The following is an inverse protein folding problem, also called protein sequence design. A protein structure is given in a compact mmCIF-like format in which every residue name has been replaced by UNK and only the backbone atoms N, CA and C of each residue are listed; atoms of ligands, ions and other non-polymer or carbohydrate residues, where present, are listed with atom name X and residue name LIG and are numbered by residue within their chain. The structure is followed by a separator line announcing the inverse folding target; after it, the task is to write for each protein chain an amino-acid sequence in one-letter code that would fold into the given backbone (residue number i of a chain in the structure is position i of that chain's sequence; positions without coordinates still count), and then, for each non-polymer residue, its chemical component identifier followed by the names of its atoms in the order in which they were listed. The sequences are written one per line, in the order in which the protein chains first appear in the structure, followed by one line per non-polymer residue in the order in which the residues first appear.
data_IF_876541309057
#
_entry.id   IF_876541309057
#
_cell.length_a   1.000
_cell.length_b   1.000
_cell.length_c   1.000
_cell.angle_alpha   90.00
_cell.angle_beta   90.00
_cell.angle_gamma   90.00
#
_symmetry.space_group_name_H-M   'P 1'
#
loop_
_entity.id
_entity.type
_entity.pdbx_description
1 polymer ?
#
# COMPACT_ATOMS: atom_id res chain seq x y z
N UNK A 1 9.67 22.99 -0.54
CA UNK A 1 8.78 22.32 -0.24
C UNK A 1 8.59 23.07 1.14
N UNK A 2 7.63 23.83 0.71
CA UNK A 2 6.71 24.73 1.89
C UNK A 2 5.72 23.77 2.62
N UNK A 3 5.19 23.16 3.51
CA UNK A 3 4.08 22.85 4.67
C UNK A 3 3.69 24.07 5.02
N UNK A 4 1.67 24.00 4.50
CA UNK A 4 1.13 24.62 5.31
C UNK A 4 0.63 23.94 6.89
N UNK A 5 1.32 24.62 7.51
CA UNK A 5 1.20 24.53 8.87
C UNK A 5 -0.57 24.73 9.25
N UNK A 6 -1.09 24.07 9.02
CA UNK A 6 -2.54 24.31 9.39
C UNK A 6 -2.95 24.93 11.21
N UNK A 7 -2.77 26.25 11.04
CA UNK A 7 -3.49 27.18 12.40
C UNK A 7 -4.31 26.93 12.87
N UNK A 8 -5.30 26.17 13.96
CA UNK A 8 -6.17 26.34 14.81
C UNK A 8 -6.56 27.14 15.69
N UNK A 9 -7.90 27.80 15.60
CA UNK A 9 -8.21 28.84 16.79
C UNK A 9 -9.10 28.49 17.62
N UNK A 10 -8.78 28.71 19.11
CA UNK A 10 -9.09 28.17 20.27
C UNK A 10 -10.05 29.26 20.78
N UNK A 11 -11.46 29.45 20.86
CA UNK A 11 -12.54 30.09 21.30
C UNK A 11 -13.11 30.07 22.58
N UNK A 12 -12.95 30.28 23.18
CA UNK A 12 -14.42 30.08 24.60
C UNK A 12 -15.59 30.17 24.77
N UNK A 13 -16.26 29.18 24.58
CA UNK A 13 -17.66 29.55 24.82
C UNK A 13 -17.68 30.11 26.16
N UNK A 14 -19.08 31.49 26.51
CA UNK A 14 -18.91 31.46 27.48
C UNK A 14 -20.33 30.24 28.62
N UNK A 15 -20.88 30.51 29.15
CA UNK A 15 -21.49 29.24 30.04
C UNK A 15 -22.74 30.10 30.17
N UNK A 16 -23.84 29.82 29.20
CA UNK A 16 -25.39 29.97 29.89
C UNK A 16 -25.66 29.80 31.27
N UNK A 17 -26.47 30.46 32.00
CA UNK A 17 -26.19 30.68 33.08
C UNK A 17 -27.75 29.70 33.54
N UNK A 18 -27.60 28.57 34.18
CA UNK A 18 -28.37 27.38 35.06
C UNK A 18 -27.58 26.43 35.79
N UNK A 19 -27.66 26.51 37.26
CA UNK A 19 -27.59 25.84 38.39
C UNK A 19 -26.13 24.77 38.09
N UNK A 20 -25.81 25.26 39.41
CA UNK A 20 -24.75 23.98 40.13
C UNK A 20 -23.18 23.80 39.53
N UNK A 21 -22.43 24.42 40.55
CA UNK A 21 -21.43 23.64 41.03
C UNK A 21 -20.38 23.27 40.22
N UNK A 22 -20.40 23.24 39.01
CA UNK A 22 -19.06 23.11 38.39
C UNK A 22 -18.22 24.02 36.94
N UNK A 23 -17.54 24.52 37.65
CA UNK A 23 -17.06 25.64 35.99
C UNK A 23 -16.43 25.02 35.47
N UNK A 24 -16.76 24.16 34.14
CA UNK A 24 -16.40 23.62 33.53
C UNK A 24 -16.67 24.76 31.89
N UNK A 25 -15.07 24.57 31.41
CA UNK A 25 -15.07 25.63 30.61
C UNK A 25 -14.87 24.89 28.85
N UNK A 26 -15.65 25.03 28.67
CA UNK A 26 -16.02 24.69 26.92
C UNK A 26 -15.31 25.45 25.74
N UNK A 27 -14.64 24.75 25.19
CA UNK A 27 -14.02 25.98 24.11
C UNK A 27 -14.17 24.63 22.70
N UNK A 28 -14.51 25.67 21.82
CA UNK A 28 -14.78 25.65 20.34
C UNK A 28 -13.02 25.60 19.68
N UNK A 29 -12.16 24.17 18.86
CA UNK A 29 -11.45 24.29 17.76
C UNK A 29 -11.94 24.81 16.43
N UNK A 30 -11.51 25.75 15.99
CA UNK A 30 -11.76 26.07 14.62
C UNK A 30 -10.56 26.07 13.51
N UNK A 31 -10.83 25.33 12.30
CA UNK A 31 -9.74 25.63 11.94
C UNK A 31 -9.94 27.26 10.89
N UNK A 32 -8.63 27.63 10.25
CA UNK A 32 -8.39 29.08 9.89
C UNK A 32 -8.80 29.18 8.52
N UNK A 33 -9.37 28.04 7.63
CA UNK A 33 -9.87 27.71 6.45
C UNK A 33 -11.96 28.26 6.44
N UNK A 34 -12.39 27.95 7.34
CA UNK A 34 -13.94 28.17 7.73
C UNK A 34 -14.81 29.51 7.54
N UNK A 35 -14.04 30.16 7.77
CA UNK A 35 -14.50 32.16 8.06
C UNK A 35 -15.32 32.36 6.49
N UNK A 36 -14.87 31.94 5.61
CA UNK A 36 -15.61 32.84 4.37
C UNK A 36 -16.38 31.87 3.51
N UNK A 37 -17.39 32.07 3.72
CA UNK A 37 -18.73 31.32 3.11
C UNK A 37 -20.19 31.57 3.39
N UNK A 38 -20.29 33.43 3.01
CA UNK A 38 -21.66 33.51 2.69
C UNK A 38 -22.29 32.37 1.17
N UNK A 39 -22.98 31.94 1.33
CA UNK A 39 -23.87 31.32 0.24
C UNK A 39 -25.41 30.54 0.86
N UNK A 40 -26.30 30.99 0.83
CA UNK A 40 -27.89 30.09 0.87
C UNK A 40 -27.67 28.99 -0.23
N UNK A 41 -28.67 27.96 0.73
CA UNK A 41 -29.93 27.00 -0.06
C UNK A 41 -29.13 25.34 -0.25
N UNK A 42 -29.31 25.04 1.55
CA UNK A 42 -30.44 23.55 0.95
C UNK A 42 -30.02 22.63 0.58
N UNK A 43 -29.17 21.11 0.70
CA UNK A 43 -30.46 20.42 1.01
C UNK A 43 -29.20 18.93 1.73
N UNK A 44 -29.49 18.86 3.22
CA UNK A 44 -29.34 17.83 3.47
C UNK A 44 -27.61 16.95 3.82
N UNK A 45 -26.61 18.14 4.19
CA UNK A 45 -25.11 17.47 4.88
C UNK A 45 -25.27 17.25 6.07
N UNK A 46 -25.06 15.72 6.79
CA UNK A 46 -24.69 16.15 8.03
C UNK A 46 -23.30 16.58 8.25
N UNK A 47 -23.41 17.91 9.56
CA UNK A 47 -22.17 18.48 9.84
C UNK A 47 -21.33 17.81 10.49
N UNK A 48 -19.72 17.76 9.75
CA UNK A 48 -18.61 17.07 9.52
C UNK A 48 -18.24 17.79 11.35
N UNK A 49 -17.80 16.82 12.28
CA UNK A 49 -16.92 17.18 13.26
C UNK A 49 -17.11 18.69 13.95
N UNK A 50 -18.04 18.44 14.79
CA UNK A 50 -18.33 19.52 15.50
C UNK A 50 -17.29 19.00 17.08
N UNK A 51 -16.18 18.96 17.29
CA UNK A 51 -15.16 18.87 17.89
C UNK A 51 -15.18 19.87 19.60
N UNK A 52 -15.34 19.38 20.26
CA UNK A 52 -15.51 20.37 22.09
C UNK A 52 -14.29 19.49 22.59
N UNK A 53 -13.78 20.43 22.72
CA UNK A 53 -13.00 19.99 24.33
C UNK A 53 -13.36 20.63 25.73
N UNK A 54 -13.22 19.98 26.62
CA UNK A 54 -13.97 20.06 27.87
C UNK A 54 -12.78 20.24 28.49
N UNK A 55 -12.71 20.89 29.11
CA UNK A 55 -11.57 21.29 29.96
C UNK A 55 -12.10 21.15 31.85
N UNK A 56 -11.84 20.26 32.40
CA UNK A 56 -12.19 20.32 33.76
C UNK A 56 -10.77 21.05 34.44
N UNK A 57 -10.81 22.16 35.32
CA UNK A 57 -9.88 22.84 36.40
C UNK A 57 -9.13 22.21 37.44
N UNK A 58 -9.29 20.78 37.63
CA UNK A 58 -9.50 19.85 38.85
C UNK A 58 -8.22 19.02 38.57
N UNK A 59 -7.36 19.55 39.34
CA UNK A 59 -5.98 17.96 39.45
C UNK A 59 -6.62 16.56 39.43
N UNK A 60 -5.82 15.22 38.96
CA UNK A 60 -6.48 13.82 39.07
C UNK A 60 -6.11 13.36 40.41
N UNK A 61 -7.42 13.06 41.66
CA UNK A 61 -7.35 12.74 42.49
C UNK A 61 -7.92 11.58 42.34
N UNK A 62 -7.30 10.31 42.30
CA UNK A 62 -7.67 8.71 42.17
C UNK A 62 -8.96 8.09 41.34
N UNK A 63 -8.93 7.72 40.32
CA UNK A 63 -9.67 6.33 40.30
C UNK A 63 -11.04 6.54 40.11
N UNK A 64 -11.33 7.32 39.24
CA UNK A 64 -12.72 6.64 38.39
C UNK A 64 -12.38 5.58 37.25
N UNK A 65 -12.36 4.29 37.36
CA UNK A 65 -13.31 3.38 36.47
C UNK A 65 -14.21 4.03 35.32
N UNK A 66 -14.16 4.86 34.28
CA UNK A 66 -15.27 4.79 33.46
C UNK A 66 -15.73 3.77 32.69
N UNK A 67 -15.95 2.29 33.63
CA UNK A 67 -16.48 1.17 33.09
C UNK A 67 -16.97 1.58 32.11
N UNK A 68 -16.69 1.11 30.80
CA UNK A 68 -16.98 1.22 29.37
C UNK A 68 -18.01 0.18 29.55
N UNK A 69 -19.03 0.72 29.14
CA UNK A 69 -20.65 -0.49 29.06
C UNK A 69 -19.65 -0.56 27.27
N UNK A 70 -19.70 -1.96 27.37
CA UNK A 70 -18.93 -2.32 26.33
C UNK A 70 -20.47 -2.72 25.05
N UNK A 71 -20.36 -1.32 24.48
CA UNK A 71 -20.82 -1.15 22.91
C UNK A 71 -20.46 -2.19 22.22
N UNK A 72 -21.02 -3.65 22.51
CA UNK A 72 -20.35 -4.69 21.08
C UNK A 72 -20.81 -4.11 19.64
N UNK A 73 -19.98 -3.87 19.05
CA UNK A 73 -20.32 -3.27 17.62
C UNK A 73 -20.41 -5.22 16.98
N UNK A 74 -21.49 -4.65 16.12
CA UNK A 74 -22.50 -6.41 15.40
C UNK A 74 -21.51 -6.67 14.08
N UNK A 75 -20.24 -5.75 13.75
CA UNK A 75 -19.82 -5.46 12.82
C UNK A 75 -17.85 -5.95 12.98
N UNK A 76 -17.63 -6.57 14.42
CA UNK A 76 -16.10 -7.19 14.22
C UNK A 76 -15.21 -5.70 14.01
N UNK A 77 -15.55 -5.13 14.69
CA UNK A 77 -14.53 -3.64 14.02
C UNK A 77 -13.85 -3.63 15.33
N UNK A 78 -14.30 -4.36 16.64
CA UNK A 78 -13.59 -4.06 17.56
C UNK A 78 -12.51 -4.88 18.10
N UNK A 79 -12.07 -6.37 17.21
CA UNK A 79 -11.28 -7.44 17.27
C UNK A 79 -10.38 -6.74 16.45
N UNK A 80 -10.47 -6.08 15.20
CA UNK A 80 -9.75 -5.46 14.54
C UNK A 80 -8.67 -4.96 15.07
N UNK A 81 -9.55 -3.90 16.08
CA UNK A 81 -9.24 -2.59 16.85
C UNK A 81 -7.80 -3.09 17.93
N UNK A 82 -8.82 -4.01 18.70
CA UNK A 82 -7.76 -4.92 19.85
C UNK A 82 -6.74 -5.89 18.59
N UNK A 83 -6.54 -5.84 17.31
CA UNK A 83 -5.49 -6.90 17.35
C UNK A 83 -4.30 -5.70 16.73
N UNK A 84 -4.99 -4.47 16.13
CA UNK A 84 -4.12 -3.69 15.37
C UNK A 84 -3.28 -2.78 16.83
N UNK A 85 -4.13 -2.52 17.92
CA UNK A 85 -3.53 -2.34 19.09
C UNK A 85 -2.30 -3.05 19.75
N UNK A 86 -2.54 -4.22 20.05
CA UNK A 86 -1.82 -5.32 20.30
C UNK A 86 -0.29 -5.51 19.32
N UNK A 87 -0.73 -4.94 18.23
CA UNK A 87 0.51 -5.34 16.93
C UNK A 87 1.04 -4.22 17.65
N UNK A 88 0.65 -3.27 17.55
CA UNK A 88 1.53 -1.69 17.67
C UNK A 88 2.49 -1.59 19.03
N UNK A 89 1.66 -2.38 19.80
CA UNK A 89 2.13 -2.55 21.08
C UNK A 89 3.55 -3.15 21.56
N UNK A 90 3.22 -4.44 20.19
CA UNK A 90 4.38 -5.29 20.24
C UNK A 90 5.40 -4.63 19.34
N UNK A 91 5.25 -4.03 18.35
CA UNK A 91 6.22 -3.56 17.43
C UNK A 91 6.94 -2.25 18.18
N UNK A 92 5.98 -1.00 18.72
CA UNK A 92 6.42 -0.48 19.83
C UNK A 92 7.93 -1.13 20.84
N UNK A 93 7.72 -2.18 21.04
CA UNK A 93 8.33 -2.88 22.14
C UNK A 93 9.73 -3.43 20.99
N UNK A 94 9.38 -3.77 20.55
CA UNK A 94 10.55 -4.36 19.36
C UNK A 94 11.50 -3.11 19.10
N UNK A 95 10.88 -2.36 18.64
CA UNK A 95 11.73 -0.96 18.17
C UNK A 95 12.59 -0.36 19.60
N UNK A 96 11.93 -0.33 20.38
CA UNK A 96 12.31 -0.09 21.98
C UNK A 96 13.61 -0.75 22.35
N UNK A 97 13.36 -2.05 21.91
CA UNK A 97 14.27 -3.40 22.29
C UNK A 97 15.97 -3.15 21.36
N UNK A 98 15.29 -2.71 20.10
CA UNK A 98 16.28 -2.75 19.11
C UNK A 98 17.28 -1.63 19.42
N UNK A 99 16.54 -0.30 19.50
CA UNK A 99 17.15 1.19 19.60
C UNK A 99 18.37 0.70 20.88
N UNK A 100 17.28 0.19 22.13
CA UNK A 100 18.34 -0.33 23.51
C UNK A 100 19.97 -1.36 23.36
N UNK A 101 19.43 -1.89 22.55
CA UNK A 101 20.47 -2.77 21.46
C UNK A 101 21.58 -1.73 20.60
N UNK A 102 20.88 -1.19 20.28
CA UNK A 102 21.85 -0.65 19.06
C UNK A 102 22.88 0.58 20.17
N UNK A 103 22.05 1.36 21.45
CA UNK A 103 22.56 2.54 22.51
C UNK A 103 24.23 1.35 22.77
N UNK A 104 23.62 -0.06 23.33
CA UNK A 104 24.24 -0.77 24.03
C UNK A 104 25.85 -1.20 22.81
N UNK A 105 25.96 -1.33 21.99
CA UNK A 105 26.22 -1.21 20.52
C UNK A 105 27.47 -0.18 20.50
N UNK A 106 26.26 0.91 20.07
CA UNK A 106 27.24 2.08 20.27
C UNK A 106 28.17 2.79 21.88
N UNK A 107 27.64 2.36 22.80
CA UNK A 107 29.08 2.47 24.20
C UNK A 107 29.75 1.48 23.87
N UNK A 108 29.77 0.00 23.59
CA UNK A 108 30.87 -0.98 23.07
C UNK A 108 32.05 -0.22 22.15
N UNK A 109 31.52 0.02 20.98
CA UNK A 109 32.13 1.12 19.83
C UNK A 109 33.19 2.25 20.70
N UNK A 110 32.42 2.80 21.81
CA UNK A 110 33.23 3.66 22.28
C UNK A 110 33.86 3.93 23.48
N UNK A 111 33.83 2.50 24.15
CA UNK A 111 34.36 1.77 24.65
C UNK A 111 36.04 1.18 24.55
N UNK A 112 35.81 0.93 22.64
CA UNK A 112 36.90 -0.06 21.91
C UNK A 112 37.46 1.99 21.53
N UNK A 113 37.13 2.02 21.35
CA UNK A 113 37.68 3.54 20.82
C UNK A 113 38.45 4.30 21.60
N UNK A 114 38.24 4.56 22.74
CA UNK A 114 38.80 4.84 24.13
C UNK A 114 39.67 3.87 24.90
N UNK A 115 39.80 3.02 24.38
CA UNK A 115 41.24 1.99 24.64
C UNK A 115 41.69 1.74 23.65
N UNK A 116 41.54 1.48 22.27
CA UNK A 116 42.64 2.37 21.34
C UNK A 116 43.08 3.50 21.65
N UNK A 117 42.69 4.54 21.87
CA UNK A 117 43.07 5.82 22.05
C UNK A 117 44.47 5.70 23.16
N UNK A 118 44.00 5.16 24.25
CA UNK A 118 44.86 4.82 25.58
C UNK A 118 46.04 3.95 25.06
N UNK A 119 45.84 2.80 24.12
CA UNK A 119 46.85 2.72 23.81
C UNK A 119 47.84 3.09 23.24
N UNK A 120 47.22 3.67 22.10
CA UNK A 120 48.08 4.63 20.84
C UNK A 120 48.79 5.61 21.67
N UNK A 121 48.59 6.37 23.16
CA UNK A 121 48.92 6.87 23.86
C UNK A 121 50.37 6.65 24.76
N UNK A 122 49.41 4.99 25.08
CA UNK A 122 50.61 4.63 25.81
C UNK A 122 51.39 4.02 24.78
N UNK A 123 51.75 3.39 24.12
CA UNK A 123 52.40 3.17 22.78
C UNK A 123 53.26 4.76 22.52
N UNK A 124 53.08 5.73 22.81
CA UNK A 124 53.41 7.07 22.24
C UNK A 124 54.47 7.36 23.13
N UNK A 125 54.20 7.19 24.58
CA UNK A 125 54.73 7.38 25.44
C UNK A 125 55.72 6.49 25.54
N UNK A 126 55.47 5.13 25.26
CA UNK A 126 57.14 3.96 25.51
C UNK A 126 58.16 4.39 24.29
N UNK A 127 57.41 4.77 23.22
CA UNK A 127 58.65 5.21 22.51
C UNK A 127 59.26 6.57 22.68
N UNK A 128 58.56 7.85 23.37
CA UNK A 128 59.35 9.11 23.66
C UNK A 128 60.21 8.57 24.89
N UNK A 129 59.58 7.56 26.04
CA UNK A 129 60.30 7.38 27.11
C UNK A 129 62.08 6.48 26.10
N UNK A 130 61.47 5.55 25.29
CA UNK A 130 62.73 4.81 24.41
C UNK A 130 63.69 5.85 23.94
N UNK A 131 62.90 6.80 23.24
CA UNK A 131 63.89 7.91 22.61
C UNK A 131 64.92 8.62 23.82
N UNK A 132 64.45 8.93 24.92
CA UNK A 132 65.02 10.08 25.91
C UNK A 132 66.00 8.20 26.95
N UNK A 133 65.82 7.29 26.41
CA UNK A 133 66.90 6.32 27.16
C UNK A 133 68.00 6.13 26.22
N UNK A 134 67.73 5.85 24.53
CA UNK A 134 68.78 5.61 23.95
C UNK A 134 69.57 7.09 23.44
N UNK A 135 68.84 8.38 24.28
CA UNK A 135 70.24 9.44 24.56
C UNK A 135 71.05 9.64 25.30
N UNK A 136 70.31 8.27 26.36
CA UNK A 136 71.56 8.33 27.63
C UNK A 136 72.66 7.02 27.39
N UNK A 137 72.25 5.89 25.96
CA UNK A 137 72.71 5.05 26.05
C UNK A 137 73.99 4.68 24.78
N UNK A 138 74.01 5.94 23.86
CA UNK A 138 74.37 6.20 23.04
C UNK A 138 76.22 6.83 23.25
N UNK A 139 76.09 6.83 24.63
CA UNK A 139 77.52 7.22 24.70
C UNK A 139 78.06 6.85 26.08
N UNK A 140 77.96 4.90 26.07
CA UNK A 140 79.11 3.81 26.66
C UNK A 140 79.56 2.59 26.01
N UNK A 141 80.69 2.74 25.95
CA UNK A 141 81.21 1.09 25.05
C UNK A 141 81.02 0.03 25.63
N UNK A 142 81.57 -0.90 24.92
CA UNK A 142 81.41 -2.56 24.70
C UNK A 142 81.90 -3.37 25.05
N UNK A 143 81.32 -4.67 24.76
CA UNK A 143 81.82 -6.07 25.29
C UNK A 143 81.60 -7.28 24.10
N UNK A 144 82.57 -7.57 23.84
CA UNK A 144 82.52 -9.11 23.01
C UNK A 144 81.49 -10.20 23.01
N UNK A 145 81.57 -11.06 21.97
CA UNK A 145 81.14 -12.46 22.36
C UNK A 145 81.91 -13.40 20.99
N UNK A 146 82.96 -14.53 21.37
CA UNK A 146 83.58 -15.02 20.08
C UNK A 146 83.19 -15.87 19.98
N UNK A 147 83.57 -16.05 18.57
CA UNK A 147 83.27 -17.83 17.63
C UNK A 147 84.18 -17.89 16.17
N UNK A 148 85.53 -17.67 16.43
CA UNK A 148 86.18 -18.64 15.37
C UNK A 148 87.59 -18.69 15.37
N UNK A 149 88.13 -19.72 16.86
CA UNK A 149 89.69 -20.33 16.27
C UNK A 149 89.90 -21.65 16.35
N UNK A 150 90.07 -22.09 14.61
CA UNK A 150 90.52 -23.59 14.46
C UNK A 150 92.02 -23.30 15.12
N UNK A 151 92.31 -23.93 15.95
CA UNK A 151 93.71 -23.95 16.45
C UNK A 151 94.51 -25.68 15.62
N UNK A 152 95.39 -25.30 14.81
CA UNK A 152 96.09 -25.72 14.42
C UNK A 152 96.68 -26.78 15.03
N UNK A 153 97.13 -27.92 14.07
CA UNK A 153 98.15 -28.77 14.67
C UNK A 153 99.45 -29.06 14.49
N UNK A 154 100.08 -28.28 15.53
CA UNK A 154 101.97 -27.98 14.94
C UNK A 154 102.86 -29.37 15.86
N UNK A 155 103.14 -29.52 14.88
CA UNK A 155 104.13 -30.83 15.69
C UNK A 155 105.01 -30.76 16.41
N UNK A 156 105.67 -31.54 17.36
CA UNK A 156 106.40 -31.44 17.87
C UNK A 156 107.90 -32.05 17.46
N UNK A 157 108.45 -31.82 16.88
CA UNK A 157 110.21 -32.65 16.56
C UNK A 157 111.02 -32.45 17.61
N UNK A 158 110.88 -33.42 18.39
CA UNK A 158 112.15 -33.75 19.80
C UNK A 158 113.53 -33.99 19.07
N UNK A 159 114.11 -32.99 18.88
CA UNK A 159 115.76 -32.90 18.73
C UNK A 159 115.94 -33.41 20.45
N UNK A 160 116.51 -34.62 20.78
CA UNK A 160 117.41 -34.70 21.75
C UNK A 160 118.82 -34.40 21.64
N UNK A 161 119.62 -33.43 22.10
CA UNK A 161 120.67 -33.07 22.61
C UNK A 161 121.14 -33.46 23.79
N UNK A 162 121.70 -34.82 23.72
CA UNK A 162 122.44 -35.51 25.19
C UNK A 162 123.93 -34.30 25.63
N UNK A 163 124.08 -34.46 26.92
CA UNK A 163 125.23 -33.71 27.54
C UNK A 163 124.56 -34.35 29.01
N UNK A 164 125.41 -35.26 29.28
CA UNK A 164 126.13 -35.59 30.55
C UNK A 164 125.78 -35.60 32.02
N UNK A 165 126.11 -36.20 32.53
CA UNK A 165 127.24 -36.78 33.41
C UNK A 165 126.43 -37.67 34.38
N UNK A 166 127.37 -39.11 34.17
CA UNK A 166 127.18 -40.10 35.57
C UNK A 166 126.72 -39.65 36.83
N UNK A 167 126.58 -40.97 37.43
CA UNK A 167 126.12 -41.11 38.96
C UNK A 167 125.51 -40.25 39.91
N UNK A 168 123.83 -40.16 39.70
CA UNK A 168 122.44 -39.65 40.29
C UNK A 168 121.77 -40.69 40.37
N UNK A 169 121.79 -42.01 39.86
CA UNK A 169 120.66 -43.27 39.45
C UNK A 169 119.35 -43.39 40.62
N UNK A 170 119.61 -42.78 41.93
CA UNK A 170 118.98 -43.59 42.90
C UNK A 170 117.43 -42.66 42.76
N UNK A 171 117.65 -40.83 42.54
CA UNK A 171 116.54 -40.15 42.70
C UNK A 171 115.99 -39.76 41.88
N UNK A 172 116.55 -39.76 40.49
CA UNK A 172 115.86 -38.82 39.16
C UNK A 172 114.87 -40.14 39.17
N UNK A 173 115.57 -41.59 39.14
CA UNK A 173 114.31 -42.41 38.42
C UNK A 173 113.67 -42.74 38.81
N UNK A 174 113.53 -42.23 40.83
CA UNK A 174 112.09 -42.55 41.53
C UNK A 174 111.34 -41.43 41.13
N UNK A 175 111.91 -40.01 40.84
CA UNK A 175 111.02 -38.70 40.15
C UNK A 175 110.25 -39.25 38.97
N UNK A 176 111.35 -39.51 38.42
CA UNK A 176 110.76 -39.80 36.64
C UNK A 176 109.31 -41.19 36.46
N UNK A 177 109.25 -42.20 37.53
CA UNK A 177 108.20 -43.08 38.20
C UNK A 177 107.09 -42.35 38.74
N UNK A 178 107.40 -41.26 39.63
CA UNK A 178 106.45 -40.71 40.33
C UNK A 178 105.61 -39.75 39.24
N UNK A 179 106.50 -39.06 38.31
CA UNK A 179 105.62 -37.89 37.23
C UNK A 179 105.23 -38.78 36.16
N UNK A 180 105.51 -40.05 35.94
CA UNK A 180 104.94 -41.04 35.04
C UNK A 180 103.50 -41.43 35.36
N UNK A 181 103.63 -41.84 36.68
CA UNK A 181 102.11 -42.63 37.71
C UNK A 181 101.50 -40.95 37.62
N UNK A 182 101.81 -40.39 38.35
CA UNK A 182 101.16 -38.77 37.97
C UNK A 182 99.90 -38.27 36.73
N UNK A 183 100.81 -38.50 35.55
CA UNK A 183 100.73 -38.43 34.44
C UNK A 183 99.62 -39.31 33.53
N UNK A 184 99.94 -40.65 34.14
CA UNK A 184 98.67 -41.80 33.84
C UNK A 184 97.89 -41.53 34.68
N UNK A 185 97.89 -41.02 36.19
CA UNK A 185 96.58 -40.76 36.64
C UNK A 185 95.44 -39.59 36.16
N UNK A 186 96.36 -38.33 35.93
CA UNK A 186 95.56 -37.85 34.79
C UNK A 186 94.98 -37.84 33.99
N UNK A 187 95.88 -38.77 32.88
CA UNK A 187 95.13 -39.00 31.45
C UNK A 187 93.90 -39.72 32.05
N UNK A 188 93.96 -41.06 32.89
CA UNK A 188 92.86 -41.01 33.08
C UNK A 188 91.69 -40.76 34.00
N UNK A 189 92.19 -39.58 34.61
CA UNK A 189 91.34 -38.79 35.42
C UNK A 189 90.33 -38.36 33.88
N UNK A 190 91.12 -37.93 33.33
CA UNK A 190 90.42 -37.07 31.82
C UNK A 190 89.69 -37.70 30.71
N UNK A 191 90.26 -39.31 30.83
CA UNK A 191 89.32 -39.96 29.96
C UNK A 191 88.57 -40.33 30.54
N UNK A 192 87.80 -40.54 32.06
CA UNK A 192 86.84 -40.94 32.78
C UNK A 192 85.63 -39.55 33.18
N UNK A 193 86.53 -38.18 32.77
CA UNK A 193 85.65 -36.75 32.81
C UNK A 193 85.51 -36.84 31.23
N UNK A 194 85.77 -37.33 30.29
CA UNK A 194 85.37 -37.13 28.72
C UNK A 194 83.99 -38.02 28.89
N UNK A 195 84.49 -39.70 29.06
CA UNK A 195 83.27 -40.39 29.71
C UNK A 195 82.49 -40.08 30.13
N UNK A 196 82.53 -39.52 31.64
CA UNK A 196 80.94 -38.71 31.88
C UNK A 196 80.13 -37.78 31.00
N UNK A 197 80.92 -36.76 30.61
CA UNK A 197 80.35 -35.53 29.71
C UNK A 197 79.98 -36.29 28.15
N UNK A 198 80.18 -37.41 28.05
CA UNK A 198 79.47 -37.71 26.74
C UNK A 198 78.55 -38.81 27.05
N UNK A 199 78.15 -39.18 28.36
CA UNK A 199 76.74 -39.73 29.15
C UNK A 199 76.01 -38.68 29.46
N UNK A 200 76.72 -37.31 29.80
CA UNK A 200 75.58 -36.18 30.10
C UNK A 200 74.87 -35.65 28.97
N UNK A 201 75.98 -35.74 27.84
CA UNK A 201 75.49 -35.25 26.63
C UNK A 201 74.43 -36.23 25.96
N UNK A 202 74.67 -37.88 25.87
CA UNK A 202 73.52 -38.91 25.43
C UNK A 202 72.58 -38.89 25.88
N UNK A 203 72.88 -38.37 27.55
CA UNK A 203 71.45 -37.86 28.49
C UNK A 203 70.28 -36.67 27.94
N UNK A 204 71.20 -35.87 27.78
CA UNK A 204 70.33 -34.41 27.56
C UNK A 204 69.70 -34.42 25.53
N UNK A 205 70.07 -35.21 25.23
CA UNK A 205 70.21 -35.41 23.63
C UNK A 205 68.71 -36.49 24.00
N UNK A 206 68.78 -37.69 24.71
CA UNK A 206 68.05 -38.56 24.71
C UNK A 206 67.01 -37.69 25.46
N UNK A 207 66.71 -36.76 26.28
CA UNK A 207 65.56 -35.85 26.52
C UNK A 207 64.83 -35.04 25.58
N UNK A 208 65.79 -34.32 24.72
CA UNK A 208 65.50 -33.64 23.57
C UNK A 208 64.38 -34.15 22.95
N UNK A 209 65.23 -35.11 22.71
CA UNK A 209 64.21 -36.40 21.66
C UNK A 209 62.91 -36.70 22.23
N UNK A 210 62.90 -37.01 22.84
CA UNK A 210 61.77 -37.53 23.80
C UNK A 210 60.69 -36.02 24.06
N UNK A 211 61.18 -35.01 24.43
CA UNK A 211 59.95 -33.95 24.07
C UNK A 211 59.98 -33.16 22.69
N UNK A 212 60.67 -33.89 21.76
CA UNK A 212 60.54 -33.43 20.41
C UNK A 212 59.64 -34.30 19.37
N UNK A 213 59.63 -35.65 20.37
CA UNK A 213 58.38 -36.55 19.75
C UNK A 213 56.96 -36.87 19.95
N UNK A 214 56.94 -36.13 21.50
CA UNK A 214 55.57 -35.56 22.36
C UNK A 214 55.24 -34.63 21.62
N UNK A 215 56.07 -33.84 21.50
CA UNK A 215 55.23 -32.33 20.14
C UNK A 215 54.93 -32.78 19.19
N UNK A 216 55.79 -33.72 18.77
CA UNK A 216 55.14 -33.74 17.25
C UNK A 216 54.11 -34.89 17.31
N UNK A 217 53.84 -35.87 18.01
CA UNK A 217 52.27 -36.46 18.45
C UNK A 217 50.87 -35.25 18.77
N UNK A 218 51.59 -34.83 19.71
CA UNK A 218 50.35 -33.63 20.26
C UNK A 218 50.38 -32.57 18.90
N UNK A 219 51.35 -32.25 18.48
CA UNK A 219 51.16 -31.54 16.92
C UNK A 219 50.34 -32.26 15.64
N UNK A 220 50.49 -33.69 15.54
CA UNK A 220 49.28 -34.78 14.57
C UNK A 220 48.37 -34.35 15.25
N UNK A 221 47.74 -34.52 16.41
CA UNK A 221 46.81 -35.09 16.61
C UNK A 221 45.32 -33.30 16.50
N UNK A 222 46.74 -32.23 16.95
CA UNK A 222 45.88 -30.87 16.87
C UNK A 222 45.53 -30.78 15.01
N UNK A 223 46.26 -31.34 14.44
CA UNK A 223 46.32 -31.67 12.44
C UNK A 223 45.07 -32.30 11.83
N UNK A 224 44.83 -33.63 13.13
CA UNK A 224 43.95 -33.95 12.99
C UNK A 224 42.49 -33.58 13.20
N UNK A 225 42.88 -33.00 14.40
CA UNK A 225 41.56 -32.26 14.98
C UNK A 225 41.45 -31.48 13.91
N UNK A 226 41.81 -30.67 13.91
CA UNK A 226 41.81 -29.20 12.38
C UNK A 226 41.23 -29.99 11.13
N UNK A 227 41.91 -30.96 11.13
CA UNK A 227 41.34 -31.33 9.47
C UNK A 227 39.94 -32.13 9.77
N UNK A 228 39.59 -32.24 10.96
CA UNK A 228 38.12 -33.27 11.30
C UNK A 228 37.33 -31.59 11.68
N UNK A 229 37.38 -30.51 11.91
CA UNK A 229 36.89 -29.02 11.72
C UNK A 229 36.37 -28.34 10.87
N UNK A 230 37.62 -28.71 9.88
CA UNK A 230 37.65 -28.06 8.50
C UNK A 230 36.26 -28.65 7.67
N UNK A 231 36.22 -30.30 7.76
CA UNK A 231 35.31 -30.67 7.15
C UNK A 231 33.77 -30.52 8.23
N UNK A 232 34.07 -30.48 9.12
CA UNK A 232 32.30 -29.86 9.83
C UNK A 232 32.11 -28.39 9.25
N UNK A 233 33.05 -27.48 8.89
CA UNK A 233 32.86 -26.30 8.71
C UNK A 233 32.58 -25.85 7.19
N UNK A 234 32.71 -27.00 6.21
CA UNK A 234 32.78 -27.16 4.76
C UNK A 234 31.06 -27.51 4.37
N UNK A 235 30.69 -28.76 5.55
CA UNK A 235 29.04 -29.03 5.69
C UNK A 235 28.17 -27.98 6.10
N UNK A 236 28.73 -26.98 7.12
CA UNK A 236 27.95 -25.86 7.24
C UNK A 236 27.98 -24.69 6.28
N UNK A 237 28.69 -24.78 5.66
CA UNK A 237 29.15 -23.45 4.25
C UNK A 237 28.14 -24.62 3.15
N UNK A 238 28.04 -25.69 2.86
CA UNK A 238 26.92 -26.56 1.57
C UNK A 238 25.84 -25.84 2.28
N UNK A 239 25.25 -26.62 3.68
CA UNK A 239 24.19 -25.92 4.47
C UNK A 239 23.89 -24.58 4.29
N UNK A 240 24.42 -23.99 4.81
CA UNK A 240 24.11 -22.60 4.78
C UNK A 240 23.49 -21.84 3.16
N UNK A 241 24.95 -22.51 2.38
CA UNK A 241 24.65 -21.87 0.93
C UNK A 241 23.78 -22.66 0.36
N UNK A 242 22.61 -23.80 0.34
CA UNK A 242 21.38 -24.43 0.71
C UNK A 242 20.40 -23.44 0.48
N UNK A 243 20.52 -23.11 1.83
CA UNK A 243 19.72 -22.57 2.30
C UNK A 243 19.25 -20.76 1.77
N UNK A 244 20.57 -20.52 1.69
CA UNK A 244 20.11 -18.97 0.83
C UNK A 244 20.09 -19.04 -0.69
N UNK A 245 20.44 -20.11 -1.23
CA UNK A 245 19.23 -20.42 -2.40
C UNK A 245 17.82 -20.51 -2.45
N UNK A 246 17.84 -21.29 -1.96
CA UNK A 246 16.20 -21.49 -1.41
C UNK A 246 15.32 -20.75 -1.10
N UNK A 247 16.24 -19.72 0.14
CA UNK A 247 15.57 -18.36 0.39
C UNK A 247 15.46 -17.12 -0.82
N UNK A 248 16.46 -17.13 -1.88
CA UNK A 248 16.91 -16.51 -2.97
C UNK A 248 15.19 -17.10 -3.86
N UNK A 249 15.16 -18.20 -3.62
CA UNK A 249 14.09 -19.17 -4.73
C UNK A 249 13.23 -18.31 -3.99
N UNK A 250 12.19 -18.43 -3.03
CA UNK A 250 11.32 -18.21 -1.69
C UNK A 250 10.53 -16.39 -2.53
N UNK A 251 11.97 -16.16 -2.39
CA UNK A 251 11.56 -14.26 -2.41
C UNK A 251 11.49 -14.51 -3.97
N UNK A 252 11.94 -14.77 -5.09
CA UNK A 252 11.50 -14.40 -6.28
C UNK A 252 10.08 -14.81 -6.58
N UNK A 253 9.49 -16.48 -6.39
CA UNK A 253 8.06 -16.52 -5.89
C UNK A 253 7.53 -16.02 -5.08
N UNK A 254 7.88 -15.32 -3.99
CA UNK A 254 6.71 -14.40 -3.13
C UNK A 254 6.52 -13.16 -3.89
N UNK A 255 7.26 -12.59 -4.81
CA UNK A 255 7.42 -11.32 -5.56
C UNK A 255 6.86 -11.38 -6.95
N UNK A 256 7.18 -12.88 -7.14
CA UNK A 256 5.48 -13.40 -8.74
C UNK A 256 4.76 -13.47 -8.25
N UNK A 257 4.10 -14.17 -6.95
CA UNK A 257 3.28 -14.27 -6.93
C UNK A 257 2.29 -12.58 -6.09
N UNK A 258 3.29 -11.84 -5.50
CA UNK A 258 2.59 -10.51 -5.54
C UNK A 258 2.27 -9.62 -6.82
N UNK A 259 2.90 -9.97 -7.74
CA UNK A 259 2.83 -9.42 -8.72
C UNK A 259 1.36 -10.00 -9.50
N UNK A 260 1.32 -11.28 -9.64
CA UNK A 260 -0.06 -11.68 -9.76
C UNK A 260 -1.41 -11.65 -9.30
N UNK A 261 -0.77 -11.39 -7.75
CA UNK A 261 -2.36 -10.79 -6.88
C UNK A 261 -2.66 -9.34 -7.40
N UNK A 262 -1.51 -8.30 -7.62
CA UNK A 262 -1.92 -6.91 -7.97
C UNK A 262 -2.39 -6.75 -9.47
N UNK A 263 -1.90 -7.84 -10.56
CA UNK A 263 -2.70 -8.32 -12.07
C UNK A 263 -4.08 -8.66 -11.63
N UNK A 264 -4.37 -9.43 -10.54
CA UNK A 264 -5.70 -9.81 -10.40
C UNK A 264 -6.44 -8.78 -9.99
N UNK A 265 -6.00 -7.88 -8.82
CA UNK A 265 -6.91 -6.37 -8.29
C UNK A 265 -7.29 -6.11 -9.00
N UNK A 266 -6.29 -5.22 -10.40
CA UNK A 266 -6.63 -4.43 -11.26
C UNK A 266 -7.43 -5.58 -12.56
N UNK A 267 -7.75 -6.48 -12.67
CA UNK A 267 -8.67 -7.09 -13.38
C UNK A 267 -9.94 -6.74 -12.90
N UNK A 268 -10.24 -7.75 -11.64
CA UNK A 268 -11.11 -7.31 -10.56
C UNK A 268 -11.95 -5.84 -10.45
N UNK A 269 -11.17 -5.30 -10.17
CA UNK A 269 -11.45 -3.51 -10.98
C UNK A 269 -11.89 -2.97 -12.17
N UNK A 270 -11.35 -3.44 -13.08
CA UNK A 270 -11.64 -2.96 -14.38
C UNK A 270 -13.48 -3.82 -14.43
N UNK A 271 -13.26 -5.28 -13.89
CA UNK A 271 -14.42 -6.23 -14.28
C UNK A 271 -15.78 -5.15 -13.71
N UNK A 272 -15.45 -4.90 -12.16
CA UNK A 272 -16.40 -4.21 -11.23
C UNK A 272 -16.68 -2.76 -12.03
N UNK A 273 -15.62 -1.76 -12.89
CA UNK A 273 -16.14 -0.28 -13.51
C UNK A 273 -16.92 -1.38 -15.12
N UNK A 274 -16.67 -1.85 -15.32
CA UNK A 274 -17.65 -2.81 -16.97
C UNK A 274 -19.15 -3.21 -16.10
N UNK A 275 -19.30 -3.83 -14.73
CA UNK A 275 -20.34 -4.33 -14.36
C UNK A 275 -21.17 -3.15 -13.86
N UNK A 276 -20.47 -2.04 -13.74
CA UNK A 276 -21.18 -0.82 -13.00
C UNK A 276 -22.12 -0.50 -14.41
N UNK A 277 -20.87 -0.37 -15.75
CA UNK A 277 -21.23 -0.08 -16.82
C UNK A 277 -22.78 -0.71 -17.35
N UNK A 278 -21.82 -1.80 -17.51
CA UNK A 278 -23.55 -2.33 -17.73
C UNK A 278 -24.89 -2.12 -16.88
N UNK A 279 -24.90 -1.95 -15.69
CA UNK A 279 -26.11 -2.00 -14.76
C UNK A 279 -26.51 -0.75 -14.77
N UNK A 280 -25.76 0.36 -15.59
CA UNK A 280 -26.71 2.07 -16.36
C UNK A 280 -26.99 1.82 -17.32
N UNK A 281 -26.32 0.71 -18.58
CA UNK A 281 -26.97 0.93 -19.37
C UNK A 281 -28.50 -0.61 -19.45
N UNK A 282 -28.55 -1.07 -18.58
CA UNK A 282 -29.79 -2.29 -18.46
C UNK A 282 -30.78 -1.04 -17.76
N UNK A 283 -30.73 -0.04 -17.15
CA UNK A 283 -31.60 1.16 -16.34
C UNK A 283 -31.95 1.85 -17.56
N UNK A 284 -30.95 2.43 -18.26
CA UNK A 284 -31.71 3.08 -19.87
C UNK A 284 -32.54 1.91 -20.75
N UNK A 285 -32.06 0.86 -20.60
CA UNK A 285 -32.87 0.07 -21.49
C UNK A 285 -34.26 -0.26 -21.19
N UNK A 286 -34.47 -0.58 -19.56
CA UNK A 286 -35.18 -0.48 -19.22
C UNK A 286 -36.23 0.69 -19.36
N UNK A 287 -35.78 1.73 -18.76
CA UNK A 287 -36.25 3.23 -18.93
C UNK A 287 -37.06 3.21 -20.61
N UNK A 288 -35.81 2.84 -21.63
CA UNK A 288 -36.48 3.17 -23.31
C UNK A 288 -37.56 1.89 -23.31
N UNK A 289 -37.57 0.90 -22.49
CA UNK A 289 -38.67 0.18 -22.96
C UNK A 289 -39.44 0.25 -22.67
N UNK A 290 -40.32 0.99 -21.29
CA UNK A 290 -41.49 1.50 -20.48
C UNK A 290 -41.49 2.90 -21.08
N UNK A 291 -40.90 3.49 -22.25
CA UNK A 291 -41.09 4.61 -22.92
C UNK A 291 -42.08 4.24 -23.75
N UNK A 292 -41.38 3.06 -24.67
CA UNK A 292 -41.98 2.57 -25.90
C UNK A 292 -43.35 1.90 -25.08
N UNK A 293 -43.37 1.30 -24.03
CA UNK A 293 -44.61 0.69 -23.40
C UNK A 293 -45.75 2.03 -23.52
N UNK A 294 -45.73 2.97 -23.00
CA UNK A 294 -46.12 3.97 -22.78
C UNK A 294 -46.67 4.62 -24.59
N UNK A 295 -46.21 5.09 -25.27
CA UNK A 295 -46.30 5.01 -26.71
C UNK A 295 -47.19 4.30 -27.51
N UNK A 296 -46.64 3.19 -27.24
CA UNK A 296 -47.79 1.81 -27.93
C UNK A 296 -49.40 2.22 -27.13
N UNK A 297 -49.78 2.03 -26.00
CA UNK A 297 -50.59 2.17 -24.92
C UNK A 297 -51.38 3.77 -25.71
N UNK A 298 -50.70 5.14 -25.81
CA UNK A 298 -50.87 5.91 -26.52
C UNK A 298 -51.40 5.94 -28.17
N UNK A 299 -51.08 5.35 -28.74
CA UNK A 299 -51.14 4.76 -30.27
C UNK A 299 -52.38 4.13 -29.96
N UNK A 300 -52.23 3.03 -29.21
CA UNK A 300 -53.46 2.45 -29.45
C UNK A 300 -54.58 2.68 -28.85
N UNK A 301 -54.66 3.98 -28.27
CA UNK A 301 -55.89 4.52 -27.48
C UNK A 301 -56.15 5.98 -28.82
N UNK A 302 -55.35 6.13 -29.23
CA UNK A 302 -55.55 7.23 -30.46
C UNK A 302 -56.16 6.41 -31.79
N UNK A 303 -55.94 5.31 -32.09
CA UNK A 303 -56.50 4.04 -32.58
C UNK A 303 -57.96 3.77 -32.56
N UNK A 304 -57.84 3.40 -31.23
CA UNK A 304 -59.20 3.43 -30.75
C UNK A 304 -60.57 4.62 -30.67
N UNK A 305 -59.91 5.66 -30.99
CA UNK A 305 -60.68 6.85 -30.90
C UNK A 305 -61.10 7.07 -32.51
N UNK A 306 -60.01 6.66 -33.65
CA UNK A 306 -60.22 6.94 -34.78
C UNK A 306 -61.53 5.99 -35.00
N UNK A 307 -61.12 4.48 -35.14
CA UNK A 307 -62.26 3.67 -34.66
C UNK A 307 -63.28 4.27 -34.84
N UNK A 308 -63.70 4.86 -33.17
CA UNK A 308 -65.12 5.44 -32.92
C UNK A 308 -65.75 6.88 -33.80
N UNK A 309 -64.45 7.64 -34.13
CA UNK A 309 -65.13 8.12 -35.22
C UNK A 309 -65.36 7.77 -36.62
N UNK A 310 -65.08 7.12 -37.03
CA UNK A 310 -65.25 6.24 -38.49
C UNK A 310 -66.47 5.76 -38.20
N UNK A 311 -67.06 4.91 -37.02
CA UNK A 311 -68.23 4.16 -36.68
C UNK A 311 -69.10 5.57 -36.70
N UNK A 312 -68.93 6.62 -35.60
CA UNK A 312 -70.12 7.67 -35.69
C UNK A 312 -70.26 8.48 -37.10
N UNK A 313 -69.12 8.67 -37.90
CA UNK A 313 -69.47 9.21 -39.28
C UNK A 313 -70.48 8.15 -40.47
N UNK A 314 -70.11 7.20 -40.04
CA UNK A 314 -71.30 5.79 -40.75
C UNK A 314 -72.19 5.89 -40.68
N UNK A 315 -72.53 5.98 -38.77
CA UNK A 315 -73.61 5.93 -38.40
C UNK A 315 -74.75 7.57 -39.06
N UNK A 316 -73.72 8.68 -39.11
CA UNK A 316 -74.89 10.07 -39.53
C UNK A 316 -74.48 9.87 -40.93
N UNK A 317 -73.76 9.11 -41.52
CA UNK A 317 -74.03 9.00 -43.34
C UNK A 317 -75.05 7.86 -43.26
N UNK A 318 -75.79 7.11 -42.71
CA UNK A 318 -76.34 6.31 -42.88
C UNK A 318 -78.04 6.83 -42.48
N UNK A 319 -77.97 7.50 -41.27
CA UNK A 319 -79.20 8.70 -41.16
C UNK A 319 -79.19 9.59 -42.21
N UNK A 320 -78.22 10.17 -42.49
CA UNK A 320 -78.44 11.55 -43.95
C UNK A 320 -79.29 10.95 -45.04
N UNK A 321 -79.15 9.48 -45.38
CA UNK A 321 -79.10 8.77 -46.52
C UNK A 321 -80.97 8.34 -46.19
N UNK A 322 -81.52 8.38 -44.97
CA UNK A 322 -82.49 7.58 -44.71
C UNK A 322 -83.21 9.08 -44.97
N UNK A 323 -82.98 10.34 -44.24
CA UNK A 323 -83.60 11.41 -44.51
C UNK A 323 -83.75 11.61 -45.99
N UNK A 324 -82.96 11.57 -46.66
CA UNK A 324 -82.40 12.75 -48.41
C UNK A 324 -83.97 11.10 -48.83
N UNK A 325 -83.91 9.76 -48.53
CA UNK A 325 -84.63 8.75 -49.14
C UNK A 325 -86.10 9.81 -48.81
N UNK A 326 -86.33 9.88 -47.34
CA UNK A 326 -87.90 10.39 -47.00
C UNK A 326 -88.18 12.04 -47.86
N UNK A 327 -87.13 12.43 -48.09
CA UNK A 327 -87.65 13.98 -48.47
C UNK A 327 -87.61 13.85 -50.33
N UNK A 328 -87.09 12.59 -50.84
CA UNK A 328 -87.17 12.17 -52.30
C UNK A 328 -88.77 11.57 -52.59
N UNK A 329 -89.27 11.15 -51.29
CA UNK A 329 -90.51 10.19 -51.58
C UNK A 329 -91.61 11.81 -51.21
N UNK A 330 -91.30 12.88 -50.10
CA UNK A 330 -92.09 13.56 -50.37
C UNK A 330 -91.66 14.98 -51.47
N UNK A 331 -90.93 14.94 -52.00
CA UNK A 331 -90.96 15.50 -53.25
C UNK A 331 -91.76 14.71 -54.31
N UNK A 332 -91.68 13.21 -54.62
CA UNK A 332 -92.46 12.47 -55.17
C UNK A 332 -94.07 13.33 -55.21
N UNK A 333 -94.28 12.97 -54.25
CA UNK A 333 -95.85 13.47 -53.23
C UNK A 333 -96.16 15.08 -53.70
N UNK A 334 -95.47 15.86 -53.73
CA UNK A 334 -95.18 17.67 -54.36
C UNK A 334 -95.69 17.28 -55.71
N UNK A 335 -94.87 16.85 -56.51
CA UNK A 335 -95.20 16.65 -57.81
C UNK A 335 -96.19 15.92 -58.21
N UNK A 336 -96.47 15.46 -57.93
CA UNK A 336 -98.18 14.41 -58.13
C UNK A 336 -98.93 15.19 -57.27
N UNK A 337 -99.39 15.61 -56.85
CA UNK A 337 -99.72 17.12 -56.26
C UNK A 337 -99.82 18.21 -57.14
N UNK A 338 -98.71 18.39 -57.93
CA UNK A 338 -98.66 19.73 -58.62
C UNK A 338 -99.09 19.42 -59.88
N UNK A 339 -99.11 17.76 -60.37
CA UNK A 339 -99.48 17.76 -61.67
C UNK A 339 -101.24 17.94 -61.51
N UNK A 340 -101.79 16.93 -60.33
CA UNK A 340 -103.18 16.68 -60.15
C UNK A 340 -103.48 18.77 -60.29
N UNK A 341 -102.81 19.42 -59.25
CA UNK A 341 -103.66 20.68 -59.46
C UNK A 341 -103.59 21.35 -60.80
N UNK A 342 -101.90 21.28 -61.48
CA UNK A 342 -101.74 21.44 -63.04
C UNK A 342 -102.90 21.14 -63.98
N UNK A 343 -103.36 20.06 -63.79
CA UNK A 343 -104.87 19.06 -64.68
C UNK A 343 -106.16 19.85 -64.18
N UNK A 344 -106.17 20.48 -62.76
CA UNK A 344 -107.24 20.60 -62.32
C UNK A 344 -107.72 22.46 -63.00
N UNK A 345 -106.37 22.77 -63.13
CA UNK A 345 -106.42 24.51 -63.41
C UNK A 345 -106.58 24.56 -64.48
N UNK A 346 -106.19 23.64 -65.65
CA UNK A 346 -106.27 23.25 -66.95
C UNK A 346 -107.88 22.91 -67.34
N UNK A 347 -108.42 22.44 -66.44
CA UNK A 347 -110.07 21.91 -66.34
C UNK A 347 -110.64 23.30 -66.38
N UNK A 348 -110.49 23.58 -65.66
CA UNK A 348 -110.93 24.93 -65.23
C UNK A 348 -110.79 25.58 -66.12
N UNK A 349 -110.09 26.49 -66.80
CA UNK A 349 -109.28 27.12 -68.12
C UNK A 349 -109.97 26.59 -69.21
N UNK A 350 -110.44 25.42 -69.55
CA UNK A 350 -111.46 24.91 -70.68
C UNK A 350 -112.72 25.00 -70.10
N UNK A 351 -113.64 24.81 -68.94
CA UNK A 351 -114.47 25.77 -68.74
C UNK A 351 -114.71 27.01 -68.55
N UNK A 352 -113.84 27.86 -68.96
CA UNK A 352 -113.72 29.10 -68.65
C UNK A 352 -113.78 30.02 -70.10
N UNK A 353 -113.04 29.24 -71.13
CA UNK A 353 -112.42 29.39 -72.24
C UNK A 353 -113.65 28.90 -73.32
N UNK A 354 -114.63 28.10 -72.92
CA UNK A 354 -115.70 28.20 -73.57
C UNK A 354 -116.90 28.71 -72.81
N UNK A 355 -116.39 29.85 -72.65
CA UNK A 355 -117.23 31.09 -71.84
C UNK A 355 -116.83 32.06 -72.71
N UNK A 356 -115.71 32.24 -73.66
CA UNK A 356 -114.89 33.47 -74.43
C UNK A 356 -114.91 33.33 -75.82
N UNK A 357 -115.73 33.31 -76.67
CA UNK A 357 -115.20 33.29 -78.33
C UNK A 357 -114.81 34.96 -78.79
N UNK A 358 -114.30 35.36 -79.56
CA UNK A 358 -113.05 35.74 -79.28
C UNK A 358 -112.86 37.37 -79.51
N UNK A 359 -111.77 38.49 -78.84
CA UNK A 359 -111.36 39.58 -79.20
C UNK A 359 -110.05 39.97 -78.38
N UNK A 360 -108.81 39.24 -78.90
CA UNK A 360 -107.52 40.28 -78.53
C UNK A 360 -107.21 40.94 -78.03
N UNK A 361 -105.63 40.76 -77.87
CA UNK A 361 -104.56 41.73 -77.47
C UNK A 361 -104.49 41.63 -75.62
N UNK A 362 -103.52 40.72 -75.59
CA UNK A 362 -101.80 41.21 -75.27
C UNK A 362 -101.28 42.23 -74.60
N UNK A 363 -100.31 42.15 -73.17
CA UNK A 363 -99.28 42.86 -73.62
C UNK A 363 -98.90 43.07 -71.88
N UNK A 364 -98.33 41.90 -71.22
CA UNK A 364 -97.15 42.31 -70.51
C UNK A 364 -97.05 42.67 -69.11
N UNK A 365 -96.06 42.11 -68.19
CA UNK A 365 -94.94 42.03 -67.38
C UNK A 365 -95.38 42.27 -66.09
N UNK A 366 -94.99 41.66 -64.99
CA UNK A 366 -94.44 41.94 -63.56
C UNK A 366 -93.46 40.51 -63.12
N UNK A 367 -92.02 40.38 -63.98
CA UNK A 367 -90.79 39.84 -63.53
C UNK A 367 -90.98 39.43 -61.97
N UNK A 368 -89.93 38.29 -61.40
CA UNK A 368 -88.85 38.16 -60.76
C UNK A 368 -89.39 38.14 -59.40
N UNK A 369 -88.84 37.24 -58.02
CA UNK A 369 -87.72 36.09 -58.28
C UNK A 369 -87.84 35.43 -56.67
N UNK A 370 -87.62 34.38 -56.67
CA UNK A 370 -87.03 33.65 -55.02
C UNK A 370 -85.88 34.04 -55.06
N UNK A 371 -85.38 34.15 -53.96
CA UNK A 371 -84.90 33.39 -53.08
C UNK A 371 -85.28 33.61 -51.43
N UNK A 372 -85.43 32.39 -50.93
CA UNK A 372 -85.32 32.57 -48.92
C UNK A 372 -84.04 32.93 -48.59
N UNK A 373 -83.49 34.06 -47.99
CA UNK A 373 -82.25 34.11 -47.60
C UNK A 373 -82.78 34.14 -45.62
N UNK A 374 -83.02 32.54 -45.42
CA UNK A 374 -83.13 32.71 -43.99
C UNK A 374 -81.70 32.11 -43.48
N UNK A 375 -80.63 32.40 -43.29
CA UNK A 375 -79.43 32.08 -43.19
C UNK A 375 -79.87 32.19 -41.18
N UNK A 376 -80.56 30.89 -40.98
CA UNK A 376 -80.53 30.77 -39.15
C UNK A 376 -79.21 30.01 -39.08
N UNK A 377 -78.24 30.56 -38.67
CA UNK A 377 -77.30 29.96 -38.50
C UNK A 377 -78.11 29.19 -37.28
N UNK A 378 -77.77 27.81 -37.42
CA UNK A 378 -77.51 27.15 -36.40
C UNK A 378 -76.59 26.62 -35.48
N UNK A 379 -76.17 27.12 -34.47
CA UNK A 379 -75.20 26.73 -33.48
C UNK A 379 -75.15 25.45 -32.68
N UNK A 380 -74.96 24.62 -32.70
CA UNK A 380 -74.44 23.26 -32.11
C UNK A 380 -74.24 23.93 -30.77
N UNK A 381 -75.43 23.67 -29.70
CA UNK A 381 -75.09 23.65 -28.33
C UNK A 381 -74.53 22.63 -27.78
N UNK A 382 -72.86 22.81 -27.63
CA UNK A 382 -72.21 22.08 -26.99
C UNK A 382 -70.80 22.52 -25.61
N UNK A 383 -70.83 22.23 -24.57
CA UNK A 383 -70.48 22.59 -23.41
C UNK A 383 -69.15 23.36 -23.42
N UNK A 384 -68.68 24.32 -23.49
CA UNK A 384 -67.25 25.45 -23.53
C UNK A 384 -66.92 25.56 -22.11
N UNK A 385 -66.74 24.12 -21.40
CA UNK A 385 -66.03 24.37 -20.30
C UNK A 385 -64.23 25.12 -20.67
N UNK A 386 -63.69 26.36 -19.95
CA UNK A 386 -62.73 27.12 -20.65
C UNK A 386 -61.62 25.98 -19.69
N UNK A 387 -60.29 25.98 -20.77
CA UNK A 387 -59.37 25.42 -20.21
C UNK A 387 -57.79 26.65 -19.51
N UNK A 388 -57.66 26.26 -18.80
CA UNK A 388 -56.80 27.23 -17.59
C UNK A 388 -56.14 27.35 -18.67
N UNK A 389 -55.53 28.53 -19.07
CA UNK A 389 -53.87 29.32 -19.57
C UNK A 389 -53.00 29.56 -18.26
N UNK A 390 -51.64 28.19 -18.93
CA UNK A 390 -50.43 27.75 -18.09
C UNK A 390 -49.94 29.23 -18.79
N UNK A 391 -49.42 30.02 -17.69
CA UNK A 391 -48.11 30.96 -18.06
C UNK A 391 -46.94 30.32 -17.98
N UNK A 392 -46.21 29.91 -18.88
CA UNK A 392 -45.11 29.75 -18.99
C UNK A 392 -44.17 30.46 -18.24
N UNK A 393 -43.16 30.75 -17.28
CA UNK A 393 -42.66 31.51 -16.76
C UNK A 393 -41.21 30.95 -16.81
N UNK A 394 -39.92 31.46 -17.84
CA UNK A 394 -38.83 31.27 -17.72
C UNK A 394 -38.73 31.23 -16.43
N UNK A 395 -37.51 30.71 -16.34
CA UNK A 395 -36.13 30.68 -15.42
C UNK A 395 -35.07 30.23 -15.84
#
# INVERSE_FOLDING_TARGET
MTEPRSLCTLQQLKPELEGGGDRMKTFRLTLQNDSTTERSDCLKQKPVGRAFAVISSRPPSRSQSLDSELVKSANGDEEIIKVYLKAKAENKMRHDWNVNQLRNEVRHIQEARTSLCKLREEISRTIENTADTAHWQEAKDPMERWNSLQHHVSGWNREASTEAVEEFLGGETETLRETTKKLLAKLKEEENRHQSDRRMFEDTLGRYRKEVDESNIARKKAEDDVAVNQMRVEELQRLMGGMEKEHRTLLSKLNENEKELEELRTRTEKSRKEQDRCAVLEKEVASLREKIHHLDDMLKSQQRKVRHMIEQLQNARTLIQEKDRIIQELQERVSSLQAENLEMHDRMEHLLGYRLSPSTTVSKNYTQSVPLNGKRGFMPAGPLKPLPLIRVVET
#
